data_IF_599532149152
#
_entry.id   IF_599532149152
#
_cell.length_a   1.000
_cell.length_b   1.000
_cell.length_c   1.000
_cell.angle_alpha   90.00
_cell.angle_beta   90.00
_cell.angle_gamma   90.00
#
_symmetry.space_group_name_H-M   'P 1'
#
loop_
_entity.id
_entity.type
_entity.pdbx_description
1 polymer ?
#
# COMPACT_ATOMS: atom_id res chain seq x y z
N UNK A 1 -10.43 -14.51 15.50
CA UNK A 1 -11.47 -15.11 15.80
C UNK A 1 -12.35 -14.22 13.85
N UNK A 2 -12.90 -15.97 13.28
CA UNK A 2 -12.89 -15.01 12.09
C UNK A 2 -14.58 -14.88 12.02
N UNK A 3 -14.81 -13.86 11.45
CA UNK A 3 -16.02 -13.11 11.29
C UNK A 3 -16.69 -14.22 9.89
N UNK A 4 -18.12 -14.25 9.89
CA UNK A 4 -19.08 -15.08 8.87
C UNK A 4 -18.63 -14.32 7.57
N UNK A 5 -18.18 -15.11 7.08
CA UNK A 5 -17.92 -13.91 5.04
C UNK A 5 -16.77 -13.41 5.41
N UNK A 6 -15.98 -13.06 5.74
CA UNK A 6 -14.53 -12.65 6.10
C UNK A 6 -13.30 -14.07 5.83
N UNK A 7 -12.72 -13.83 5.00
CA UNK A 7 -11.34 -15.21 4.75
C UNK A 7 -10.40 -14.37 5.51
N UNK A 8 -9.65 -14.91 6.21
CA UNK A 8 -8.82 -14.54 7.29
C UNK A 8 -7.16 -15.64 6.89
N UNK A 9 -5.83 -14.72 6.08
CA UNK A 9 -4.91 -15.25 6.57
C UNK A 9 -3.14 -14.58 7.45
N UNK A 10 -2.54 -14.97 7.37
CA UNK A 10 -1.77 -14.80 8.21
C UNK A 10 -0.54 -14.53 7.39
N UNK A 11 0.34 -13.54 7.33
CA UNK A 11 1.98 -13.90 6.43
C UNK A 11 2.78 -14.36 7.52
N UNK A 12 3.52 -14.92 7.16
CA UNK A 12 4.95 -15.66 7.57
C UNK A 12 6.00 -14.63 8.13
N UNK A 13 5.64 -13.61 7.24
CA UNK A 13 6.98 -12.28 7.56
C UNK A 13 5.93 -10.89 7.60
N UNK A 14 6.59 -9.95 7.17
CA UNK A 14 5.95 -8.79 6.56
C UNK A 14 4.39 -9.13 6.37
N UNK A 15 3.33 -8.54 6.12
CA UNK A 15 1.73 -8.85 5.96
C UNK A 15 1.67 -7.79 4.25
N UNK A 16 2.67 -7.01 4.32
CA UNK A 16 2.49 -5.67 3.17
C UNK A 16 2.23 -6.30 1.57
N UNK A 17 3.55 -7.53 1.54
CA UNK A 17 3.07 -7.89 0.11
C UNK A 17 2.12 -8.77 0.14
N UNK A 18 1.49 -8.90 0.76
CA UNK A 18 0.30 -10.22 0.89
C UNK A 18 -0.42 -9.43 0.21
N UNK A 19 -0.81 -8.40 1.08
CA UNK A 19 -2.51 -7.60 1.06
C UNK A 19 -2.28 -6.83 -0.69
N UNK A 20 -0.87 -6.20 -0.64
CA UNK A 20 -1.06 -5.66 -2.32
C UNK A 20 -1.49 -7.26 -3.05
N UNK A 21 -0.74 -8.34 -3.07
CA UNK A 21 -1.11 -9.04 -4.16
C UNK A 21 -2.41 -9.37 -4.31
N UNK A 22 -2.83 -9.57 -2.73
CA UNK A 22 -4.71 -10.30 -2.79
C UNK A 22 -5.36 -9.02 -3.62
N UNK A 23 -5.00 -7.51 -3.14
CA UNK A 23 -5.84 -6.90 -3.85
C UNK A 23 -5.61 -6.69 -5.34
N UNK A 24 -4.78 -6.78 -6.08
CA UNK A 24 -4.15 -7.11 -7.30
C UNK A 24 -5.42 -8.23 -7.80
N UNK A 25 -4.91 -9.38 -7.56
CA UNK A 25 -5.72 -10.28 -7.81
C UNK A 25 -7.07 -10.27 -7.86
N UNK A 26 -7.86 -9.58 -6.79
CA UNK A 26 -8.87 -9.53 -6.60
C UNK A 26 -9.83 -8.46 -7.98
N UNK A 27 -8.56 -7.27 -8.05
CA UNK A 27 -8.73 -6.37 -9.18
C UNK A 27 -8.90 -6.75 -10.76
N UNK A 28 -8.78 -8.24 -10.90
CA UNK A 28 -9.01 -8.98 -12.07
C UNK A 28 -10.38 -9.41 -12.49
N UNK A 29 -11.35 -9.75 -11.34
CA UNK A 29 -12.41 -9.99 -11.17
C UNK A 29 -13.58 -9.01 -10.42
N UNK A 30 -13.04 -7.63 -9.75
CA UNK A 30 -13.92 -6.92 -8.99
C UNK A 30 -13.84 -5.56 -9.95
N UNK A 31 -14.72 -4.93 -10.17
CA UNK A 31 -14.63 -3.69 -11.09
C UNK A 31 -13.63 -2.63 -9.68
N UNK A 32 -13.74 -2.90 -8.57
CA UNK A 32 -13.00 -1.72 -7.62
C UNK A 32 -12.56 -2.65 -6.44
N UNK A 33 -11.38 -2.30 -5.74
CA UNK A 33 -10.71 -3.10 -4.86
C UNK A 33 -10.51 -1.61 -4.01
N UNK A 34 -10.70 -1.85 -2.88
CA UNK A 34 -10.48 -0.67 -1.83
C UNK A 34 -9.32 -1.82 -0.36
N UNK A 35 -8.86 -1.02 -0.39
CA UNK A 35 -7.40 -1.85 0.54
C UNK A 35 -7.50 -0.93 1.98
N UNK A 36 -7.86 -1.50 2.51
CA UNK A 36 -7.76 -0.89 4.09
C UNK A 36 -6.72 -1.01 4.98
N UNK A 37 -5.64 0.10 5.16
CA UNK A 37 -4.38 0.45 5.86
C UNK A 37 -3.69 1.44 6.50
N UNK A 38 -2.67 1.50 7.22
CA UNK A 38 -2.21 3.23 7.72
C UNK A 38 -1.03 3.03 7.37
N UNK A 39 -0.77 1.58 6.89
CA UNK A 39 0.83 1.99 6.32
C UNK A 39 1.17 2.53 5.40
N UNK A 40 2.14 3.31 5.26
CA UNK A 40 2.55 4.43 3.74
C UNK A 40 3.25 3.20 2.37
N UNK A 41 3.84 2.25 3.20
CA UNK A 41 4.76 1.51 2.40
C UNK A 41 3.78 0.56 1.48
N UNK A 42 2.73 0.38 1.87
CA UNK A 42 1.34 -0.26 0.53
C UNK A 42 0.86 0.49 -0.42
N UNK A 43 1.08 2.11 0.08
CA UNK A 43 0.97 2.56 -1.80
C UNK A 43 1.96 3.18 -2.04
N UNK A 44 3.52 3.28 -1.72
CA UNK A 44 4.43 2.37 -2.70
C UNK A 44 4.38 1.56 -3.56
N UNK A 45 4.08 0.46 -2.51
CA UNK A 45 4.34 -0.68 -3.55
C UNK A 45 2.80 -1.09 -4.46
N UNK A 46 1.68 -0.04 -4.53
CA UNK A 46 0.55 -0.47 -5.35
C UNK A 46 1.06 0.77 -6.43
N UNK A 47 1.53 1.68 -6.45
CA UNK A 47 2.25 2.72 -6.97
C UNK A 47 2.96 1.55 -8.16
N UNK A 48 4.05 0.96 -7.75
CA UNK A 48 4.95 -0.15 -8.59
C UNK A 48 4.33 -0.84 -9.04
N UNK A 49 3.27 -1.87 -8.34
CA UNK A 49 2.98 -2.87 -9.16
C UNK A 49 1.85 -2.97 -9.65
N UNK A 50 0.88 -2.10 -9.37
CA UNK A 50 -0.91 -2.53 -10.15
C UNK A 50 -1.12 -1.37 -11.16
N UNK A 51 -1.29 -1.99 -11.92
CA UNK A 51 -1.68 -1.68 -13.60
C UNK A 51 -2.66 -0.33 -13.82
N UNK A 52 -1.85 0.51 -14.27
CA UNK A 52 -2.30 2.07 -14.51
C UNK A 52 -4.06 2.06 -14.91
N UNK A 53 -4.75 1.11 -15.29
CA UNK A 53 -6.09 0.81 -15.55
C UNK A 53 -6.84 0.13 -14.44
N UNK A 54 -6.01 -0.34 -13.43
CA UNK A 54 -7.06 -0.63 -12.15
C UNK A 54 -7.43 0.38 -11.28
N UNK A 55 -8.88 -0.12 -10.95
CA UNK A 55 -9.68 0.74 -9.89
C UNK A 55 -9.52 0.30 -8.56
N UNK A 56 -7.72 0.59 -7.97
CA UNK A 56 -7.25 0.19 -6.47
C UNK A 56 -7.18 1.45 -6.01
N UNK A 57 -7.81 1.49 -4.46
CA UNK A 57 -8.00 2.33 -3.55
C UNK A 57 -7.54 1.82 -2.23
N UNK A 58 -6.72 2.85 -1.53
CA UNK A 58 -5.89 2.68 -0.51
C UNK A 58 -6.84 3.28 0.49
N UNK A 59 -7.51 3.21 1.35
CA UNK A 59 -8.48 3.64 2.48
C UNK A 59 -7.64 3.81 3.69
N UNK A 60 -7.08 4.84 4.10
CA UNK A 60 -6.52 5.34 5.48
C UNK A 60 -7.67 5.67 6.25
N UNK A 61 -7.95 4.66 6.93
CA UNK A 61 -8.82 4.38 8.52
C UNK A 61 -8.48 5.87 9.28
N UNK A 62 -9.92 6.34 9.19
CA UNK A 62 -9.99 7.46 10.11
C UNK A 62 -9.32 7.21 12.03
N UNK A 63 -8.85 8.77 12.63
CA UNK A 63 -7.96 8.15 13.99
C UNK A 63 -8.86 9.11 14.91
N UNK A 64 -9.45 9.46 15.69
CA UNK A 64 -9.45 10.12 16.43
C UNK A 64 -10.25 10.98 16.00
N UNK A 65 -9.98 12.26 15.57
CA UNK A 65 -10.80 13.36 15.22
C UNK A 65 -10.11 13.30 13.73
N UNK A 66 -9.78 12.76 13.30
CA UNK A 66 -8.86 12.53 11.74
C UNK A 66 -9.88 12.19 11.04
N UNK A 67 -10.46 12.07 10.07
CA UNK A 67 -11.38 11.61 8.78
C UNK A 67 -10.60 10.31 8.09
N UNK A 68 -11.18 9.22 7.84
CA UNK A 68 -10.96 8.37 6.78
C UNK A 68 -10.62 9.40 5.46
N UNK A 69 -9.18 8.73 4.27
CA UNK A 69 -9.11 9.32 3.74
C UNK A 69 -9.06 7.89 2.63
N UNK A 70 -9.37 8.27 1.35
CA UNK A 70 -9.30 7.65 0.14
C UNK A 70 -8.36 8.13 -0.96
N UNK A 71 -7.30 7.15 -1.08
CA UNK A 71 -6.31 7.55 -1.87
C UNK A 71 -6.35 6.71 -3.49
N UNK A 72 -6.67 7.03 -4.70
CA UNK A 72 -6.74 6.41 -6.23
C UNK A 72 -5.81 5.96 -6.36
N UNK A 73 -4.79 4.97 -6.32
CA UNK A 73 -4.07 4.63 -6.90
C UNK A 73 -3.78 4.84 -8.87
N UNK A 74 -4.83 4.50 -9.10
CA UNK A 74 -4.65 5.02 -10.79
C UNK A 74 -4.52 7.07 -10.82
N UNK A 75 -5.08 7.58 -9.96
CA UNK A 75 -4.96 9.08 -9.78
C UNK A 75 -3.34 9.21 -9.63
N UNK A 76 -2.56 8.58 -8.34
CA UNK A 76 -1.30 8.56 -8.47
C UNK A 76 -0.32 8.28 -9.25
N UNK A 77 -0.38 7.28 -10.15
CA UNK A 77 -0.25 6.88 -11.03
C UNK A 77 -0.17 7.22 -12.15
N UNK A 78 -1.00 7.79 -12.80
CA UNK A 78 -1.31 9.31 -14.04
C UNK A 78 -0.48 10.61 -13.28
N UNK A 79 -0.48 10.90 -12.16
CA UNK A 79 -0.09 12.23 -11.75
C UNK A 79 1.62 12.32 -12.37
N UNK A 80 1.47 13.24 -12.93
CA UNK A 80 3.08 13.37 -13.56
C UNK A 80 3.86 13.65 -12.70
N UNK A 81 5.62 12.78 -13.43
CA UNK A 81 6.67 12.76 -12.43
C UNK A 81 6.46 11.81 -10.94
N UNK A 82 5.06 11.52 -10.69
CA UNK A 82 5.27 11.81 -8.62
C UNK A 82 5.37 9.90 -8.65
N UNK A 83 5.21 9.30 -9.30
CA UNK A 83 5.07 7.66 -9.39
C UNK A 83 6.62 7.48 -8.99
N UNK A 84 7.63 8.04 -10.64
CA UNK A 84 8.91 8.03 -9.97
C UNK A 84 9.57 8.57 -8.99
N UNK A 85 8.98 9.86 -8.65
CA UNK A 85 9.39 10.80 -7.45
C UNK A 85 9.17 9.64 -5.91
N UNK A 86 8.42 9.44 -5.44
CA UNK A 86 7.52 8.34 -4.76
C UNK A 86 9.12 7.00 -4.82
N UNK A 87 8.83 6.05 -5.93
CA UNK A 87 9.70 4.68 -5.98
C UNK A 87 11.07 5.52 -5.81
N UNK A 88 11.77 6.52 -6.30
CA UNK A 88 13.50 6.84 -5.64
C UNK A 88 13.46 7.30 -4.56
N UNK A 89 12.37 8.16 -3.59
CA UNK A 89 12.76 8.73 -2.31
C UNK A 89 12.18 7.56 -1.56
N UNK A 90 11.27 6.55 -1.79
CA UNK A 90 11.31 5.22 -0.78
C UNK A 90 12.90 4.49 -0.94
N UNK A 91 12.87 4.00 -2.18
CA UNK A 91 14.52 3.30 -2.24
C UNK A 91 15.71 3.99 -2.14
N UNK A 92 15.34 5.56 -2.17
CA UNK A 92 16.95 5.95 -1.51
C UNK A 92 17.01 6.40 0.12
N UNK A 93 15.35 6.75 0.85
CA UNK A 93 15.81 6.64 1.98
C UNK A 93 15.62 5.18 2.88
N UNK A 94 14.81 4.14 2.04
CA UNK A 94 15.01 2.83 2.39
C UNK A 94 13.27 2.98 3.22
N UNK A 95 12.63 1.63 3.45
CA UNK A 95 11.38 1.48 4.19
C UNK A 95 11.97 1.06 5.22
N UNK A 96 10.54 0.24 6.32
CA UNK A 96 10.97 0.53 7.35
C UNK A 96 12.19 -0.20 8.60
N UNK A 97 12.98 -0.48 7.93
CA UNK A 97 13.84 -1.07 8.41
C UNK A 97 15.38 -0.62 8.22
N UNK A 98 15.82 0.31 7.22
CA UNK A 98 16.98 1.06 7.16
C UNK A 98 17.09 1.91 6.75
N UNK A 99 17.55 3.14 7.10
CA UNK A 99 17.77 4.20 6.48
C UNK A 99 19.19 4.37 5.99
N UNK A 100 18.92 4.09 4.32
CA UNK A 100 20.28 4.07 3.62
C UNK A 100 21.50 5.82 3.59
N UNK A 101 20.47 6.69 3.81
CA UNK A 101 21.43 7.80 3.92
C UNK A 101 22.12 7.48 5.56
N UNK A 102 21.59 7.19 6.89
CA UNK A 102 22.22 7.34 8.04
C UNK A 102 23.03 6.12 8.16
N UNK A 103 23.31 4.88 7.18
CA UNK A 103 23.03 3.78 7.51
C UNK A 103 23.24 2.96 8.68
N UNK A 104 21.46 2.98 9.18
CA UNK A 104 21.44 2.89 10.85
C UNK A 104 20.00 2.12 10.36
N UNK A 105 20.19 1.25 11.31
CA UNK A 105 18.83 0.24 10.93
C UNK A 105 18.08 1.05 12.07
N UNK A 106 16.58 0.70 12.51
CA UNK A 106 15.56 0.98 13.31
C UNK A 106 15.85 0.21 14.28
N UNK A 107 16.00 0.78 15.76
CA UNK A 107 15.99 -0.30 16.79
C UNK A 107 14.51 -1.15 16.73
N UNK A 108 14.76 -2.26 16.87
CA UNK A 108 13.74 -3.13 16.71
C UNK A 108 13.55 -3.74 18.77
#
# INVERSE_FOLDING_TARGET
>A
MTAKGIETRVATGDADTYIVRCGLEKATSHPIVAITAQDVDLVVLLIALALPESNIYLMKPGKRKVEAKLFSTRKLQKEPSFPQTILFFHAFNGGDVTSAVYRKRKAI
#
